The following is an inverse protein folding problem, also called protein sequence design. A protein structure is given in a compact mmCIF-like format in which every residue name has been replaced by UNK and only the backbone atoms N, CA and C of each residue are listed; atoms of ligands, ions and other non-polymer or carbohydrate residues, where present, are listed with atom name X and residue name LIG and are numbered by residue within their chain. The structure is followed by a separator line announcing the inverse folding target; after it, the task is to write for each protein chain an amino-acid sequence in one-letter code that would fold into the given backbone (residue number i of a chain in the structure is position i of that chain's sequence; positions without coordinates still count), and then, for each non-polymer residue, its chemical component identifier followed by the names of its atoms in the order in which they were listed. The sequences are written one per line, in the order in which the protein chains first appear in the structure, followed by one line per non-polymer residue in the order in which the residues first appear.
data_IF_367483583856
#
_entry.id   IF_367483583856
#
_cell.length_a   1.000
_cell.length_b   1.000
_cell.length_c   1.000
_cell.angle_alpha   90.00
_cell.angle_beta   90.00
_cell.angle_gamma   90.00
#
_symmetry.space_group_name_H-M   'P 1'
#
loop_
_entity.id
_entity.type
_entity.pdbx_description
1 polymer ?
#
# COMPACT_ATOMS: atom_id res chain seq x y z
N UNK A 1 -94.43 31.63 -20.33
CA UNK A 1 -94.27 30.51 -20.60
C UNK A 1 -92.38 30.32 -21.18
N UNK A 2 -91.92 29.83 -19.89
CA UNK A 2 -90.89 28.35 -20.04
C UNK A 2 -89.85 28.42 -18.73
N UNK A 3 -90.13 27.36 -17.94
CA UNK A 3 -89.24 26.52 -17.40
C UNK A 3 -87.90 26.03 -17.51
N UNK A 4 -86.95 26.32 -16.97
CA UNK A 4 -86.21 25.49 -16.79
C UNK A 4 -85.03 25.25 -15.20
N UNK A 5 -85.57 24.00 -14.29
CA UNK A 5 -84.85 23.04 -13.76
C UNK A 5 -83.25 23.78 -12.95
N UNK A 6 -83.70 24.13 -11.66
CA UNK A 6 -82.61 23.98 -11.01
C UNK A 6 -82.76 22.58 -10.32
N UNK A 7 -81.50 21.66 -10.56
CA UNK A 7 -81.19 20.82 -10.03
C UNK A 7 -80.49 20.51 -8.94
N UNK A 8 -81.05 20.19 -7.68
CA UNK A 8 -80.97 20.50 -6.46
C UNK A 8 -79.76 19.21 -6.08
N UNK A 9 -78.54 19.69 -5.79
CA UNK A 9 -77.15 18.55 -5.43
C UNK A 9 -77.57 18.95 -4.29
N UNK A 10 -77.68 17.77 -3.52
CA UNK A 10 -78.14 17.15 -1.77
C UNK A 10 -76.75 16.83 -1.33
N UNK A 11 -75.89 17.73 -0.69
CA UNK A 11 -74.90 17.21 0.11
C UNK A 11 -74.81 16.20 0.53
N UNK A 12 -73.76 14.96 0.52
CA UNK A 12 -73.62 14.02 0.96
C UNK A 12 -73.06 14.21 2.39
N UNK A 13 -73.79 14.39 3.72
CA UNK A 13 -73.14 14.88 4.92
C UNK A 13 -72.36 13.53 5.00
N UNK A 14 -70.94 13.87 4.91
CA UNK A 14 -69.89 13.03 5.44
C UNK A 14 -69.60 12.98 6.66
N UNK A 15 -70.20 11.81 7.76
CA UNK A 15 -69.80 11.88 9.37
C UNK A 15 -68.53 11.48 9.36
N UNK A 16 -68.09 12.71 9.56
CA UNK A 16 -66.12 12.14 10.22
C UNK A 16 -66.28 11.37 11.38
N UNK A 17 -66.10 10.67 11.55
CA UNK A 17 -65.92 9.17 12.29
C UNK A 17 -64.24 10.14 13.04
N UNK A 18 -64.07 10.86 14.48
CA UNK A 18 -63.04 11.21 14.67
C UNK A 18 -62.29 9.62 15.06
N UNK A 19 -61.14 9.81 15.10
CA UNK A 19 -60.09 9.11 15.09
C UNK A 19 -60.48 8.91 17.34
N UNK A 20 -60.03 7.15 17.78
CA UNK A 20 -59.79 6.70 18.72
C UNK A 20 -58.51 6.96 19.24
N UNK A 21 -58.42 7.01 20.24
CA UNK A 21 -57.26 7.06 21.33
C UNK A 21 -56.32 6.26 21.29
N UNK A 22 -56.90 4.59 21.15
CA UNK A 22 -56.71 3.43 21.07
C UNK A 22 -55.52 3.78 19.32
N UNK A 23 -56.59 4.38 18.25
CA UNK A 23 -55.64 4.16 16.98
C UNK A 23 -54.55 5.21 16.57
N UNK A 24 -54.58 6.33 17.67
CA UNK A 24 -53.53 7.01 17.68
C UNK A 24 -52.64 6.12 18.27
N UNK A 25 -52.94 5.77 19.34
CA UNK A 25 -51.81 5.09 20.27
C UNK A 25 -51.16 3.68 19.35
N UNK A 26 -51.98 2.91 18.46
CA UNK A 26 -51.36 1.71 17.60
C UNK A 26 -50.49 2.12 16.43
N UNK A 27 -51.92 3.50 16.02
CA UNK A 27 -50.36 3.69 14.77
C UNK A 27 -49.10 4.32 14.87
N UNK A 28 -48.90 4.98 16.21
CA UNK A 28 -47.37 5.60 16.72
C UNK A 28 -46.75 4.32 17.16
N UNK A 29 -47.58 3.52 17.41
CA UNK A 29 -46.65 2.00 18.17
C UNK A 29 -45.90 1.34 16.56
N UNK A 30 -47.13 1.30 15.82
CA UNK A 30 -46.31 0.64 14.65
C UNK A 30 -45.41 1.45 13.55
N UNK A 31 -45.68 2.53 13.52
CA UNK A 31 -44.69 3.92 13.05
C UNK A 31 -43.61 3.87 13.58
N UNK A 32 -42.87 3.33 15.06
CA UNK A 32 -41.62 3.57 15.70
C UNK A 32 -41.59 2.11 15.46
N UNK A 33 -42.00 1.24 15.13
CA UNK A 33 -41.73 -0.09 15.03
C UNK A 33 -40.78 -0.37 13.74
N UNK A 34 -41.57 0.32 12.63
CA UNK A 34 -41.26 0.52 11.35
C UNK A 34 -40.07 0.74 11.25
N UNK A 35 -39.71 2.00 11.73
CA UNK A 35 -39.19 3.53 12.03
C UNK A 35 -37.57 2.29 12.54
N UNK A 36 -37.76 1.99 13.38
CA UNK A 36 -36.51 1.47 14.00
C UNK A 36 -35.84 0.13 13.16
N UNK A 37 -36.93 -0.91 12.83
CA UNK A 37 -36.26 -1.65 11.62
C UNK A 37 -35.61 -1.10 10.28
N UNK A 38 -36.33 0.27 9.65
CA UNK A 38 -35.09 0.51 8.82
C UNK A 38 -34.54 1.49 9.05
N UNK A 39 -33.83 1.72 9.96
CA UNK A 39 -33.31 2.63 10.71
C UNK A 39 -31.71 1.08 11.27
N UNK A 40 -32.35 0.26 11.62
CA UNK A 40 -31.86 -0.45 12.57
C UNK A 40 -30.80 -1.13 10.64
N UNK A 41 -31.55 -2.01 9.48
CA UNK A 41 -30.83 -2.11 8.39
C UNK A 41 -30.43 -1.01 7.69
N UNK A 42 -30.41 0.14 8.18
CA UNK A 42 -29.49 1.08 7.35
C UNK A 42 -28.59 1.44 7.71
N UNK A 43 -28.16 1.15 9.29
CA UNK A 43 -26.84 1.10 10.03
C UNK A 43 -26.25 -0.17 9.68
N UNK A 44 -26.41 -1.02 9.75
CA UNK A 44 -26.31 -2.64 8.85
C UNK A 44 -25.70 -2.80 7.57
N UNK A 45 -26.35 -1.87 6.46
CA UNK A 45 -25.66 -1.62 5.33
C UNK A 45 -25.08 -0.89 5.02
N UNK A 46 -24.98 0.33 6.07
CA UNK A 46 -23.26 1.41 5.61
C UNK A 46 -22.56 1.06 6.40
N UNK A 47 -22.39 0.08 7.10
CA UNK A 47 -21.57 -0.85 8.68
C UNK A 47 -20.61 -1.52 7.23
N UNK A 48 -21.43 -2.46 6.16
CA UNK A 48 -21.26 -3.44 5.73
C UNK A 48 -20.58 -2.75 4.49
N UNK A 49 -21.19 -1.56 3.59
CA UNK A 49 -20.45 -0.76 2.89
C UNK A 49 -18.91 -0.28 3.23
N UNK A 50 -18.71 0.08 4.01
CA UNK A 50 -17.85 0.46 4.94
C UNK A 50 -16.56 -0.65 5.16
N UNK A 51 -16.75 -2.09 5.69
CA UNK A 51 -16.17 -2.88 5.71
C UNK A 51 -15.37 -4.11 4.44
N UNK A 52 -16.60 -3.49 3.09
CA UNK A 52 -16.05 -3.85 1.94
C UNK A 52 -15.10 -2.81 1.07
N UNK A 53 -15.22 -1.70 1.45
CA UNK A 53 -14.16 -1.07 1.19
C UNK A 53 -13.23 -1.15 1.92
N UNK A 54 -12.91 -0.83 2.99
CA UNK A 54 -11.64 -1.25 3.34
C UNK A 54 -11.40 -2.22 3.07
N UNK A 55 -11.53 -3.41 3.22
CA UNK A 55 -11.49 -4.89 2.31
C UNK A 55 -10.66 -4.58 0.92
N UNK A 56 -11.54 -3.80 0.11
CA UNK A 56 -11.16 -3.45 -1.12
C UNK A 56 -9.60 -2.78 -1.38
N UNK A 57 -9.86 -1.92 -0.68
CA UNK A 57 -8.31 -1.02 -0.41
C UNK A 57 -7.07 -1.80 0.08
N UNK A 58 -7.38 -2.30 1.24
CA UNK A 58 -6.46 -3.44 1.25
C UNK A 58 -5.21 -4.35 0.14
N UNK A 59 -6.64 -4.61 -0.42
CA UNK A 59 -6.09 -5.40 -1.87
C UNK A 59 -5.74 -4.97 -2.92
N UNK A 60 -5.96 -3.33 -2.81
CA UNK A 60 -5.74 -2.76 -3.99
C UNK A 60 -4.18 -2.22 -3.45
N UNK A 61 -3.72 -1.72 -2.12
CA UNK A 61 -2.63 -1.56 -1.65
C UNK A 61 -1.71 -2.52 -1.52
N UNK A 62 -1.99 -3.82 -1.37
CA UNK A 62 -1.23 -4.95 -1.06
C UNK A 62 -0.49 -5.13 -2.92
N UNK A 63 -1.52 -5.25 -3.31
CA UNK A 63 -1.20 -5.60 -5.00
C UNK A 63 -0.84 -4.62 -5.65
N UNK A 64 -0.58 -3.10 -5.25
CA UNK A 64 -0.09 -1.74 -6.09
C UNK A 64 1.46 -1.78 -5.28
N UNK A 65 1.49 -1.90 -4.36
CA UNK A 65 2.76 -1.34 -3.67
C UNK A 65 3.55 -2.43 -4.32
N UNK A 66 3.25 -3.82 -4.57
CA UNK A 66 4.18 -4.81 -4.90
C UNK A 66 4.41 -5.02 -6.59
N UNK A 67 3.44 -4.39 -7.12
CA UNK A 67 3.72 -4.28 -8.82
C UNK A 67 4.66 -3.28 -8.72
N UNK A 68 4.76 -1.81 -8.01
CA UNK A 68 5.11 -0.75 -8.09
C UNK A 68 6.96 -1.49 -8.19
N UNK A 69 7.13 -1.91 -6.66
CA UNK A 69 8.47 -2.18 -6.39
C UNK A 69 8.86 -3.64 -7.75
N UNK A 70 7.79 -4.07 -7.66
CA UNK A 70 8.55 -4.83 -8.80
C UNK A 70 8.91 -4.61 -9.93
N UNK A 71 8.63 -3.37 -10.80
CA UNK A 71 8.96 -2.72 -11.62
C UNK A 71 10.12 -2.33 -11.57
N UNK A 72 10.71 -1.67 -10.54
CA UNK A 72 12.28 -1.13 -10.25
C UNK A 72 13.05 -2.07 -9.93
N UNK A 73 12.65 -2.97 -9.05
CA UNK A 73 14.02 -4.48 -9.14
C UNK A 73 14.08 -5.21 -10.25
N UNK A 74 13.14 -5.56 -11.02
CA UNK A 74 13.36 -6.14 -12.57
C UNK A 74 14.32 -5.30 -13.09
N UNK A 75 14.56 -3.63 -13.00
CA UNK A 75 15.11 -2.93 -13.23
C UNK A 75 16.44 -2.59 -12.91
N UNK A 76 16.42 -2.85 -11.64
CA UNK A 76 17.72 -3.01 -10.51
C UNK A 76 19.00 -2.94 -11.61
N UNK A 77 20.27 -2.22 -11.79
CA UNK A 77 21.60 -1.94 -12.85
C UNK A 77 21.22 -1.94 -13.83
N UNK A 78 19.85 -1.48 -14.50
CA UNK A 78 19.53 -1.29 -15.32
C UNK A 78 20.64 -0.33 -16.46
N UNK A 79 21.35 -0.25 -17.50
CA UNK A 79 22.20 0.90 -17.71
C UNK A 79 21.79 1.06 -19.64
N UNK A 80 22.28 1.50 -20.07
CA UNK A 80 22.44 1.50 -21.70
C UNK A 80 23.54 0.49 -21.99
N UNK A 81 23.43 -0.40 -22.81
CA UNK A 81 24.81 -1.30 -23.04
C UNK A 81 25.81 -0.56 -23.27
N UNK A 82 25.65 0.38 -24.33
CA UNK A 82 26.56 1.60 -25.04
C UNK A 82 27.62 2.31 -24.32
N UNK A 83 27.21 2.21 -22.85
CA UNK A 83 28.21 2.54 -21.99
C UNK A 83 29.11 2.07 -21.62
N UNK A 84 29.13 0.53 -21.49
CA UNK A 84 30.03 -0.56 -21.23
C UNK A 84 30.07 -0.80 -19.60
N UNK A 85 29.86 0.19 -18.50
CA UNK A 85 29.98 -0.24 -17.19
C UNK A 85 28.98 -0.66 -16.68
N UNK A 86 29.21 -1.70 -15.74
CA UNK A 86 27.87 -2.35 -14.82
C UNK A 86 27.62 -1.15 -13.45
N UNK A 87 26.18 -1.50 -13.91
CA UNK A 87 25.82 -1.17 -12.24
C UNK A 87 25.69 -1.77 -11.10
N UNK A 88 26.17 -1.53 -9.74
CA UNK A 88 25.23 -2.26 -8.99
C UNK A 88 23.87 -2.44 -8.81
N UNK A 89 23.62 -3.13 -8.83
CA UNK A 89 21.77 -3.33 -8.33
C UNK A 89 21.25 -2.56 -7.37
N UNK A 90 21.96 -2.90 -6.05
CA UNK A 90 21.57 -1.49 -5.03
C UNK A 90 22.41 -0.87 -4.32
N UNK A 91 21.87 0.32 -4.08
CA UNK A 91 22.88 1.37 -3.22
C UNK A 91 23.23 0.86 -2.20
N UNK A 92 24.34 0.54 -1.51
CA UNK A 92 24.36 -0.58 -0.24
C UNK A 92 26.03 -0.08 0.27
N UNK A 93 25.60 -0.60 1.80
CA UNK A 93 27.37 -0.42 2.40
C UNK A 93 28.77 -0.88 1.87
N UNK A 94 29.49 -0.67 2.17
CA UNK A 94 31.13 -1.36 1.34
C UNK A 94 30.93 -0.81 -0.79
N UNK A 95 29.86 -0.94 -0.93
CA UNK A 95 29.72 -1.12 -2.22
C UNK A 95 29.66 -0.03 -2.91
N UNK A 96 28.59 1.23 -2.25
CA UNK A 96 28.59 2.42 -2.65
C UNK A 96 29.35 3.42 -2.04
N UNK A 97 29.73 3.22 -1.19
CA UNK A 97 30.84 4.42 -0.08
C UNK A 97 29.65 5.21 0.61
N UNK A 98 28.49 4.74 1.00
CA UNK A 98 27.44 5.03 1.39
C UNK A 98 27.43 4.22 2.93
N UNK A 99 26.92 4.49 4.32
CA UNK A 99 26.81 3.50 6.00
C UNK A 99 24.69 3.62 5.50
N UNK A 100 25.05 2.11 5.94
CA UNK A 100 23.57 1.67 6.23
C UNK A 100 22.29 2.04 6.87
N UNK A 101 23.22 3.35 7.73
CA UNK A 101 22.57 4.50 8.76
C UNK A 101 22.45 5.61 7.66
N UNK A 102 22.59 5.73 6.63
CA UNK A 102 22.68 6.84 5.57
C UNK A 102 21.03 6.30 5.19
N UNK A 103 20.12 6.95 4.95
CA UNK A 103 18.75 7.58 4.70
C UNK A 103 18.45 7.39 3.42
N UNK A 104 19.75 7.39 2.23
CA UNK A 104 19.45 6.72 1.00
C UNK A 104 20.25 5.43 0.31
N UNK A 105 21.02 4.59 1.91
CA UNK A 105 21.34 3.71 1.59
C UNK A 105 20.66 2.05 1.60
N UNK A 106 20.76 1.22 0.95
CA UNK A 106 19.62 -0.22 1.75
C UNK A 106 20.07 -0.77 3.06
N UNK A 107 18.91 -1.07 3.92
CA UNK A 107 19.45 -1.56 5.19
C UNK A 107 18.43 -2.15 5.62
N UNK A 108 18.62 -2.88 6.51
CA UNK A 108 17.74 -3.77 7.22
C UNK A 108 17.65 -2.79 8.67
N UNK A 109 16.31 -2.85 8.84
CA UNK A 109 15.73 -2.33 10.21
C UNK A 109 16.28 -3.14 11.17
N UNK A 110 16.45 -4.76 11.34
CA UNK A 110 16.12 -5.36 12.16
C UNK A 110 14.94 -5.81 12.73
N UNK A 111 14.55 -6.59 13.21
CA UNK A 111 13.54 -7.87 13.51
C UNK A 111 12.11 -6.58 13.41
N UNK A 112 12.36 -5.48 14.59
CA UNK A 112 10.68 -4.64 15.04
C UNK A 112 10.81 -4.08 14.26
N UNK A 113 11.57 -3.23 13.23
CA UNK A 113 11.69 -1.78 12.20
C UNK A 113 11.87 -2.11 10.97
N UNK A 114 11.49 -0.97 10.05
CA UNK A 114 11.29 -1.63 8.70
C UNK A 114 12.22 -1.64 7.93
N UNK A 115 12.19 -2.18 6.82
CA UNK A 115 13.74 -1.90 6.03
C UNK A 115 13.30 -1.19 4.97
N UNK A 116 14.67 -0.60 4.52
CA UNK A 116 14.95 0.24 2.88
C UNK A 116 15.56 -0.79 1.99
N UNK A 117 15.17 -0.39 0.93
CA UNK A 117 15.73 -0.81 -0.28
C UNK A 117 16.45 0.24 -1.30
N UNK A 118 17.45 0.31 -1.67
CA UNK A 118 17.84 1.89 -2.54
C UNK A 118 18.11 1.30 -3.81
N UNK A 119 17.24 1.13 -4.75
CA UNK A 119 17.32 0.37 -6.29
C UNK A 119 18.45 1.32 -7.15
N UNK A 120 19.59 1.44 -7.87
CA UNK A 120 20.25 1.97 -8.63
C UNK A 120 19.88 1.14 -10.19
N UNK A 121 19.75 2.15 -11.01
CA UNK A 121 19.66 2.45 -12.09
C UNK A 121 19.97 3.73 -12.96
N UNK A 122 20.00 3.04 -14.52
CA UNK A 122 20.06 4.38 -15.57
C UNK A 122 18.48 4.85 -15.31
N UNK A 123 18.16 6.32 -15.40
CA UNK A 123 16.96 6.57 -15.39
C UNK A 123 16.06 6.59 -16.46
N UNK A 124 15.23 5.65 -16.60
CA UNK A 124 13.72 5.41 -17.59
C UNK A 124 13.13 6.81 -17.47
N UNK A 125 12.94 7.28 -18.72
CA UNK A 125 12.23 8.34 -19.29
C UNK A 125 12.82 9.59 -18.86
N UNK A 126 13.80 9.79 -18.34
CA UNK A 126 15.01 10.42 -17.67
C UNK A 126 14.41 11.07 -16.43
N UNK A 127 13.42 10.12 -15.70
CA UNK A 127 13.16 10.34 -14.70
C UNK A 127 13.11 9.27 -13.43
N UNK A 128 13.34 9.98 -12.09
CA UNK A 128 13.41 9.15 -10.66
C UNK A 128 11.87 8.34 -10.58
N UNK A 129 11.76 7.98 -9.01
CA UNK A 129 10.69 7.15 -8.85
C UNK A 129 9.63 8.65 -8.32
N UNK A 130 10.25 9.68 -8.39
CA UNK A 130 9.03 11.09 -7.71
C UNK A 130 8.53 11.47 -9.29
N UNK A 131 8.98 10.72 -10.52
CA UNK A 131 9.03 11.81 -11.24
C UNK A 131 9.50 12.71 -11.54
N UNK A 132 10.54 12.87 -10.95
CA UNK A 132 11.30 14.64 -10.96
C UNK A 132 12.44 14.20 -12.55
N UNK A 133 12.53 15.46 -13.21
CA UNK A 133 13.47 14.98 -14.29
C UNK A 133 14.70 15.55 -14.11
N UNK A 134 15.51 14.31 -14.57
CA UNK A 134 17.34 13.94 -14.56
C UNK A 134 17.84 14.35 -16.04
N UNK A 135 18.69 14.59 -15.88
CA UNK A 135 19.39 14.23 -17.49
C UNK A 135 19.39 13.55 -18.15
N UNK A 136 19.60 13.10 -19.10
CA UNK A 136 19.36 12.23 -20.02
C UNK A 136 20.75 11.38 -19.76
N UNK A 137 20.91 9.61 -19.86
CA UNK A 137 22.04 8.81 -18.96
C UNK A 137 22.22 8.89 -17.03
N UNK A 138 21.54 9.18 -16.50
CA UNK A 138 21.44 9.93 -15.88
C UNK A 138 21.26 8.60 -15.04
N UNK A 139 22.26 8.31 -14.09
CA UNK A 139 22.29 7.41 -13.06
C UNK A 139 21.09 7.82 -11.81
N UNK A 140 20.53 7.26 -10.87
CA UNK A 140 19.44 7.42 -9.96
C UNK A 140 19.59 6.77 -9.42
N UNK A 141 19.49 6.73 -7.98
CA UNK A 141 18.81 5.92 -7.13
C UNK A 141 17.95 6.40 -6.42
N UNK A 142 16.78 5.28 -6.77
CA UNK A 142 15.56 5.01 -6.19
C UNK A 142 15.06 4.13 -4.82
N UNK A 143 14.98 5.05 -3.94
CA UNK A 143 14.97 4.69 -2.43
C UNK A 143 13.51 4.35 -1.68
N UNK A 144 13.38 3.72 -1.50
CA UNK A 144 11.90 3.13 -1.14
C UNK A 144 11.90 3.07 0.80
N UNK A 145 11.36 3.50 1.46
CA UNK A 145 11.17 3.33 2.93
C UNK A 145 9.42 3.75 3.53
N UNK A 146 9.45 3.04 4.52
CA UNK A 146 7.97 3.64 4.97
C UNK A 146 8.32 5.10 5.82
N UNK A 147 7.27 5.96 6.09
CA UNK A 147 7.22 6.86 6.76
C UNK A 147 5.62 7.22 6.64
N UNK A 148 5.34 8.18 8.07
CA UNK A 148 3.85 7.79 8.61
C UNK A 148 3.85 9.53 8.27
N UNK A 149 2.55 9.97 7.51
CA UNK A 149 1.95 10.62 6.61
C UNK A 149 0.92 10.90 7.60
N UNK A 150 0.21 11.42 8.23
CA UNK A 150 -1.36 11.80 9.23
C UNK A 150 -1.40 11.12 9.68
N UNK A 151 -0.70 10.69 10.28
CA UNK A 151 -1.01 9.02 11.44
C UNK A 151 -1.69 7.72 10.41
N UNK A 152 -0.56 7.81 9.23
CA UNK A 152 -1.10 6.74 8.40
C UNK A 152 0.16 6.47 7.54
N UNK A 153 1.19 4.93 8.12
CA UNK A 153 2.27 4.20 7.51
C UNK A 153 1.94 4.43 6.15
N UNK A 154 2.90 5.14 5.73
CA UNK A 154 2.95 5.42 4.06
C UNK A 154 4.39 4.74 3.76
N UNK A 155 4.06 3.86 2.54
CA UNK A 155 5.30 3.64 1.38
C UNK A 155 5.56 4.98 0.80
N UNK A 156 6.84 5.38 0.85
CA UNK A 156 7.37 6.46 -0.02
C UNK A 156 8.25 5.96 -0.78
N UNK A 157 8.52 6.99 -2.34
CA UNK A 157 9.90 7.11 -2.83
C UNK A 157 10.72 8.11 -2.35
N UNK A 158 12.15 8.58 -2.68
CA UNK A 158 12.97 9.25 -3.00
C UNK A 158 13.66 9.32 -3.99
N UNK A 159 14.08 9.85 -5.31
CA UNK A 159 15.52 10.11 -6.32
C UNK A 159 16.52 10.16 -5.63
N UNK A 160 17.59 9.77 -5.57
CA UNK A 160 18.97 10.33 -5.07
C UNK A 160 20.20 10.11 -5.96
N UNK A 161 20.59 11.02 -6.24
CA UNK A 161 21.87 11.47 -7.03
C UNK A 161 23.30 10.80 -6.51
N UNK A 162 23.82 9.85 -7.30
CA UNK A 162 24.74 8.72 -6.31
C UNK A 162 26.33 9.80 -6.67
N UNK A 163 26.38 10.56 -7.73
CA UNK A 163 27.09 11.41 -7.89
C UNK A 163 27.56 12.30 -7.37
N UNK A 164 26.68 13.26 -7.34
CA UNK A 164 26.60 14.44 -6.06
C UNK A 164 26.21 14.30 -4.67
N UNK A 165 25.75 12.86 -4.57
CA UNK A 165 25.15 12.57 -3.57
C UNK A 165 24.43 13.34 -2.68
N UNK A 166 23.47 13.87 -3.44
CA UNK A 166 22.00 14.87 -2.92
C UNK A 166 20.57 14.01 -3.54
N UNK A 167 19.59 14.41 -2.56
CA UNK A 167 18.32 13.80 -2.82
C UNK A 167 17.72 15.12 -4.46
N UNK A 168 17.43 14.24 -4.96
CA UNK A 168 16.93 14.86 -6.45
C UNK A 168 15.36 15.76 -6.45
N UNK A 169 14.99 15.42 -5.00
CA UNK A 169 13.38 16.27 -4.87
C UNK A 169 13.01 15.73 -3.88
N UNK A 170 11.57 16.38 -3.46
CA UNK A 170 11.42 16.28 -2.14
C UNK A 170 10.68 14.27 -2.04
N UNK A 171 10.49 13.74 -1.28
CA UNK A 171 9.87 12.30 -0.61
C UNK A 171 8.52 12.47 -1.34
N UNK A 172 7.90 11.58 -2.11
CA UNK A 172 6.62 11.26 -2.85
C UNK A 172 5.42 9.90 -2.04
N UNK A 173 4.75 10.48 -1.78
CA UNK A 173 4.04 9.06 -1.15
C UNK A 173 3.14 8.35 -2.01
N UNK A 174 3.69 7.05 -2.24
CA UNK A 174 3.02 6.66 -2.92
C UNK A 174 2.13 5.98 -3.23
N UNK A 175 2.14 4.51 -1.42
CA UNK A 175 0.81 3.93 -1.15
C UNK A 175 0.50 4.30 0.49
N UNK A 176 -0.54 4.09 1.12
CA UNK A 176 -0.92 4.47 2.09
C UNK A 176 -1.10 2.95 3.01
N UNK A 177 -0.87 3.00 4.27
CA UNK A 177 -1.21 1.76 4.52
C UNK A 177 -0.59 0.42 5.10
N UNK A 178 1.06 0.86 4.89
CA UNK A 178 1.64 -0.38 4.31
C UNK A 178 2.60 0.43 6.44
N UNK A 179 2.45 -0.63 7.28
CA UNK A 179 2.53 -0.57 8.43
C UNK A 179 3.92 -1.64 9.10
N UNK A 180 4.09 -2.46 8.25
CA UNK A 180 5.62 -2.89 8.05
C UNK A 180 6.03 -3.30 6.70
N UNK A 181 7.33 -3.36 6.22
CA UNK A 181 7.75 -3.46 5.22
C UNK A 181 9.26 -4.52 5.58
N UNK A 182 9.60 -5.52 4.98
CA UNK A 182 10.90 -6.14 5.12
C UNK A 182 11.13 -6.90 4.11
N UNK A 183 12.37 -7.24 3.72
CA UNK A 183 13.27 -7.44 2.58
C UNK A 183 14.64 -8.67 3.07
N UNK A 184 14.58 -9.68 1.93
CA UNK A 184 15.29 -10.51 2.33
C UNK A 184 15.96 -10.42 0.72
N UNK A 185 17.40 -10.92 0.79
CA UNK A 185 18.12 -10.52 -0.46
C UNK A 185 18.35 -12.78 -0.65
N UNK A 186 17.98 -12.26 -1.85
CA UNK A 186 18.35 -14.22 -2.63
C UNK A 186 19.90 -14.07 -2.89
N UNK A 187 20.72 -14.73 -2.25
CA UNK A 187 22.00 -15.13 -2.63
C UNK A 187 22.37 -15.95 -3.77
N UNK A 188 23.21 -16.09 -4.78
CA UNK A 188 23.41 -16.76 -5.48
C UNK A 188 24.57 -17.64 -5.12
N UNK A 189 25.01 -19.06 -5.06
CA UNK A 189 26.12 -19.86 -5.12
C UNK A 189 26.94 -19.33 -6.23
N UNK A 190 27.97 -20.33 -6.45
CA UNK A 190 28.57 -20.28 -7.71
C UNK A 190 28.12 -20.94 -9.33
N UNK A 191 27.01 -22.00 -8.92
CA UNK A 191 26.39 -22.29 -10.54
C UNK A 191 25.10 -20.89 -10.60
N UNK A 192 25.48 -19.62 -10.04
CA UNK A 192 24.39 -18.97 -10.08
C UNK A 192 23.20 -18.86 -9.90
N UNK A 193 22.47 -19.69 -9.08
CA UNK A 193 20.78 -20.02 -8.28
C UNK A 193 21.05 -19.90 -6.90
N UNK A 194 19.85 -19.42 -6.42
CA UNK A 194 19.71 -18.79 -5.15
C UNK A 194 19.89 -19.97 -3.78
N UNK A 195 20.73 -19.51 -3.24
CA UNK A 195 20.78 -20.95 -2.27
C UNK A 195 20.54 -20.21 -0.91
N UNK A 196 20.28 -19.07 -0.52
CA UNK A 196 19.75 -18.47 1.06
C UNK A 196 19.47 -16.97 0.41
N UNK A 197 18.51 -16.66 1.48
CA UNK A 197 17.54 -15.39 1.46
C UNK A 197 18.42 -15.11 3.37
N UNK A 198 18.87 -13.38 3.15
CA UNK A 198 19.74 -13.47 4.26
C UNK A 198 18.94 -11.08 3.89
N UNK A 199 18.96 -11.01 5.39
CA UNK A 199 19.10 -9.43 5.90
C UNK A 199 20.19 -8.66 5.09
N UNK A 200 20.25 -7.52 4.72
CA UNK A 200 20.71 -6.50 3.76
C UNK A 200 22.28 -6.41 4.56
N UNK A 201 22.15 -6.29 6.13
CA UNK A 201 23.69 -6.32 6.94
C UNK A 201 24.05 -7.64 7.13
N UNK A 202 23.87 -8.30 6.18
CA UNK A 202 24.27 -9.75 6.03
C UNK A 202 25.30 -10.01 4.70
N UNK A 203 24.55 -9.05 3.85
CA UNK A 203 25.15 -9.16 2.34
C UNK A 203 26.03 -8.71 2.08
N UNK A 204 27.74 -9.61 1.88
CA UNK A 204 29.40 -9.33 1.96
C UNK A 204 29.30 -8.96 0.16
N UNK A 205 28.23 -9.31 -0.61
CA UNK A 205 28.63 -9.20 -2.45
C UNK A 205 27.45 -8.95 -2.84
N UNK A 206 26.88 -8.03 -3.11
CA UNK A 206 25.85 -7.61 -3.61
C UNK A 206 26.00 -7.96 -4.96
N UNK A 207 26.74 -8.28 -5.59
CA UNK A 207 26.47 -8.31 -7.34
C UNK A 207 26.13 -9.98 -7.31
N UNK A 208 26.06 -10.71 -5.76
CA UNK A 208 25.77 -12.48 -5.76
C UNK A 208 24.27 -11.85 -5.73
N UNK A 209 23.19 -10.76 -5.38
CA UNK A 209 21.91 -10.78 -5.71
C UNK A 209 21.56 -11.09 -6.60
N UNK A 210 20.99 -11.52 -6.79
CA UNK A 210 19.55 -12.67 -7.53
C UNK A 210 18.44 -12.84 -7.72
N UNK A 211 17.79 -12.92 -6.00
CA UNK A 211 16.34 -11.78 -5.88
C UNK A 211 16.11 -11.07 -4.74
N UNK A 212 14.83 -10.94 -4.65
CA UNK A 212 14.69 -9.79 -3.30
C UNK A 212 13.28 -10.43 -3.19
N UNK A 213 13.35 -11.06 -1.74
CA UNK A 213 12.05 -11.10 -1.26
C UNK A 213 11.07 -10.09 -0.17
N UNK A 214 10.18 -9.98 -0.71
CA UNK A 214 9.24 -8.48 0.05
C UNK A 214 8.59 -9.22 0.92
N UNK A 215 8.26 -8.41 2.15
CA UNK A 215 7.12 -8.92 3.04
C UNK A 215 6.54 -7.77 3.15
N UNK A 216 5.60 -7.91 3.55
CA UNK A 216 4.30 -5.74 4.00
C UNK A 216 3.17 -6.68 4.46
N UNK A 217 3.28 -5.86 5.54
CA UNK A 217 1.86 -6.07 6.40
C UNK A 217 0.86 -4.72 5.94
N UNK A 218 -0.21 -5.11 5.20
CA UNK A 218 -0.93 -4.17 4.57
C UNK A 218 -1.97 -3.61 4.77
N UNK A 219 -2.78 -2.12 5.37
CA UNK A 219 -4.12 -2.31 6.14
C UNK A 219 -4.83 -0.80 5.38
N UNK A 220 -5.90 -0.78 5.41
CA UNK A 220 -6.97 -0.01 4.49
C UNK A 220 -6.48 1.61 3.93
N UNK A 221 -5.09 1.89 4.50
CA UNK A 221 -4.73 2.96 4.75
C UNK A 221 -5.89 4.06 5.27
N UNK A 222 -6.37 3.82 6.46
CA UNK A 222 -7.57 4.48 6.80
C UNK A 222 -6.77 4.84 8.59
N UNK A 223 -7.26 5.83 9.14
CA UNK A 223 -6.03 6.02 10.44
C UNK A 223 -7.34 5.10 11.46
N UNK A 224 -8.48 5.19 11.24
CA UNK A 224 -9.63 4.06 11.82
C UNK A 224 -9.99 2.97 10.95
N UNK A 225 -9.62 1.56 11.31
CA UNK A 225 -10.28 0.12 11.00
C UNK A 225 -11.46 0.34 11.41
N UNK A 226 -11.75 -0.92 10.81
CA UNK A 226 -13.49 -1.37 11.02
C UNK A 226 -13.82 -2.19 12.14
N UNK A 227 -12.94 -3.11 12.88
CA UNK A 227 -13.13 -3.76 13.38
C UNK A 227 -13.13 -3.66 14.71
N UNK A 228 -13.63 -4.73 15.69
CA UNK A 228 -13.11 -4.09 17.33
C UNK A 228 -11.69 -4.53 17.69
N UNK A 229 -11.42 -2.88 18.65
CA UNK A 229 -10.38 -3.23 19.20
C UNK A 229 -9.47 -4.17 19.51
N UNK A 230 -8.56 -4.23 19.31
CA UNK A 230 -8.11 -6.00 19.51
C UNK A 230 -6.41 -6.38 19.82
N UNK A 231 -5.90 -6.35 20.71
CA UNK A 231 -4.70 -7.47 20.30
C UNK A 231 -4.23 -8.03 19.41
N UNK A 232 -3.54 -7.89 17.96
CA UNK A 232 -3.21 -8.98 17.60
C UNK A 232 -1.73 -9.02 16.98
N UNK A 233 -1.24 -10.31 16.65
CA UNK A 233 0.14 -10.53 16.61
C UNK A 233 0.35 -10.85 15.17
N UNK A 234 1.63 -10.14 14.77
CA UNK A 234 1.92 -10.61 13.40
C UNK A 234 3.28 -10.83 13.14
N UNK A 235 3.66 -11.56 12.15
CA UNK A 235 5.08 -12.30 11.56
C UNK A 235 5.17 -11.64 10.44
N UNK A 236 6.68 -11.37 9.72
CA UNK A 236 6.50 -11.40 8.26
C UNK A 236 7.76 -10.97 8.42
N UNK A 237 8.35 -12.30 6.89
CA UNK A 237 9.75 -12.59 6.83
C UNK A 237 10.82 -12.84 7.96
N UNK A 238 11.23 -11.72 8.15
CA UNK A 238 12.54 -12.19 9.77
C UNK A 238 11.71 -10.78 10.85
N UNK A 239 10.62 -10.71 10.63
CA UNK A 239 10.19 -9.43 11.23
C UNK A 239 10.52 -9.40 12.70
N UNK A 240 10.44 -10.90 13.61
CA UNK A 240 10.47 -11.19 14.51
C UNK A 240 8.55 -10.89 14.78
N UNK A 241 8.05 -10.74 16.27
CA UNK A 241 6.84 -10.13 16.68
C UNK A 241 6.33 -9.08 16.55
N UNK A 242 5.23 -8.57 15.64
CA UNK A 242 4.63 -7.18 15.47
C UNK A 242 3.25 -7.53 16.22
N UNK A 243 3.40 -6.84 17.49
CA UNK A 243 2.03 -6.41 18.41
C UNK A 243 1.58 -4.77 17.99
N UNK A 244 -0.31 -5.24 17.28
CA UNK A 244 -0.85 -4.01 17.38
C UNK A 244 -2.02 -4.04 18.20
N UNK A 245 -2.74 -3.22 18.79
CA UNK A 245 -3.54 -3.03 19.68
C UNK A 245 -5.11 -1.98 18.97
N UNK A 246 -5.34 -2.07 18.01
CA UNK A 246 -6.40 -1.20 17.33
C UNK A 246 -7.23 -2.24 16.62
N UNK A 247 -8.23 -1.56 16.03
CA UNK A 247 -9.18 -1.76 15.27
C UNK A 247 -8.91 -1.84 13.59
N UNK A 248 -7.65 -1.90 13.61
CA UNK A 248 -7.16 -1.71 11.62
C UNK A 248 -7.18 -3.22 11.50
N UNK A 249 -7.76 -3.72 10.56
CA UNK A 249 -7.49 -4.94 9.87
C UNK A 249 -6.46 -5.25 8.85
N UNK A 250 -5.41 -6.36 9.00
CA UNK A 250 -4.08 -6.26 8.13
C UNK A 250 -3.98 -7.43 7.61
N UNK A 251 -3.89 -7.42 6.06
CA UNK A 251 -3.16 -8.98 5.58
C UNK A 251 -1.63 -8.72 5.27
N UNK A 252 -0.77 -10.26 5.44
CA UNK A 252 0.34 -9.87 4.69
C UNK A 252 0.43 -10.29 3.50
N UNK A 253 1.36 -9.39 2.45
CA UNK A 253 1.49 -9.80 0.90
C UNK A 253 2.89 -10.71 0.99
N UNK A 254 3.32 -11.13 0.48
CA UNK A 254 4.65 -11.56 0.16
C UNK A 254 4.51 -12.17 -0.77
N UNK A 255 6.00 -12.04 -1.75
CA UNK A 255 6.40 -12.06 -2.94
C UNK A 255 7.90 -12.14 -3.33
N UNK A 256 8.46 -12.66 -4.39
CA UNK A 256 9.81 -12.77 -4.32
C UNK A 256 10.46 -12.25 -6.04
N UNK A 257 10.82 -11.43 -6.48
CA UNK A 257 11.23 -10.90 -7.63
C UNK A 257 12.88 -11.11 -8.18
N UNK A 258 12.80 -11.73 -9.24
CA UNK A 258 14.31 -11.82 -9.81
C UNK A 258 14.96 -10.61 -10.62
N UNK A 259 16.31 -10.47 -9.97
CA UNK A 259 16.74 -9.22 -11.11
C UNK A 259 17.36 -9.79 -12.50
N UNK A 260 16.67 -8.98 -13.31
CA UNK A 260 16.53 -9.19 -14.68
C UNK A 260 18.36 -9.14 -15.44
N UNK A 261 18.95 -7.62 -14.87
CA UNK A 261 20.46 -7.34 -14.89
C UNK A 261 21.20 -7.80 -14.10
N UNK A 262 20.94 -9.17 -12.97
CA UNK A 262 21.81 -9.79 -12.52
C UNK A 262 22.52 -11.05 -13.77
N UNK A 263 21.93 -11.36 -14.91
CA UNK A 263 22.75 -12.82 -15.75
C UNK A 263 23.67 -11.96 -16.88
N UNK A 264 23.81 -10.39 -17.02
CA UNK A 264 25.15 -10.21 -17.65
C UNK A 264 26.22 -10.00 -17.61
N UNK A 265 26.40 -10.41 -15.74
CA UNK A 265 27.48 -10.49 -15.09
C UNK A 265 28.61 -11.68 -15.46
N UNK A 266 27.52 -13.05 -15.77
CA UNK A 266 27.66 -13.92 -16.01
C UNK A 266 28.57 -14.18 -17.37
N UNK A 267 28.15 -13.37 -18.15
CA UNK A 267 28.88 -13.14 -19.65
C UNK A 267 30.60 -12.56 -19.84
N UNK A 268 30.81 -12.17 -19.26
CA UNK A 268 32.39 -11.52 -18.55
C UNK A 268 33.21 -12.17 -18.18
N UNK A 269 33.01 -13.56 -17.97
CA UNK A 269 33.90 -14.21 -16.78
C UNK A 269 33.95 -15.63 -18.25
N UNK A 270 33.78 -15.26 -19.19
CA UNK A 270 34.60 -16.22 -20.24
C UNK A 270 35.40 -16.09 -21.69
#
# INVERSE_FOLDING_TARGET
MNNKIGALYKPLKSNQQGLSLIELMVAVLLGLILTAAVLQIFQSISLTFKHNDQLARIQENGRFSLALLSRDIHMAGYRNPDKGELLNYFYADETNGCKATDKFCTNDGGLNQNDRIAVQLEAINETDCTGHKVASDKVVVNVYYLEELDNISTLHCRGFDPDTKTWLSDPAPLIAGIDAFQILYGIAGDDGYVTQYINANRVNDWLKVRAVKIGMLVNSGEDNGFAGVKERSYSILDSGELIFKDNKVRYIYSTTFTINNASLDMIGSI
#
